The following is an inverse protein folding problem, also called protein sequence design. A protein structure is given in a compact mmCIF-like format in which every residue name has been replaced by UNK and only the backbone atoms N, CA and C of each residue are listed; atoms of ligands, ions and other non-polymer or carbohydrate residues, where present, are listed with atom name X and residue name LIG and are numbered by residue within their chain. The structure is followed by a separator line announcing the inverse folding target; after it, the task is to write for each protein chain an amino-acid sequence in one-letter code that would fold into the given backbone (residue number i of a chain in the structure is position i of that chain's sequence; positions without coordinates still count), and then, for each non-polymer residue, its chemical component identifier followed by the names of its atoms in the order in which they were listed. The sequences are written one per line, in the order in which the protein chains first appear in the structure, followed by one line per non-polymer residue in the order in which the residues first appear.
data_IF_628478884140
#
_entry.id   IF_628478884140
#
_cell.length_a   1.000
_cell.length_b   1.000
_cell.length_c   1.000
_cell.angle_alpha   90.00
_cell.angle_beta   90.00
_cell.angle_gamma   90.00
#
_symmetry.space_group_name_H-M   'P 1'
#
loop_
_entity.id
_entity.type
_entity.pdbx_description
1 polymer ?
#
# COMPACT_ATOMS: atom_id res chain seq x y z
N UNK A 1 -2.44 77.34 -28.75
CA UNK A 1 -3.16 76.40 -27.63
C UNK A 1 -2.60 74.85 -28.46
N UNK A 2 -1.83 73.89 -28.57
CA UNK A 2 -1.08 72.77 -28.80
C UNK A 2 -1.75 71.64 -28.04
N UNK A 3 -2.45 70.72 -28.52
CA UNK A 3 -2.03 69.59 -27.72
C UNK A 3 -2.36 68.45 -28.22
N UNK A 4 -1.16 67.86 -28.49
CA UNK A 4 -0.10 66.76 -28.81
C UNK A 4 -1.04 65.29 -28.58
N UNK A 5 -1.74 64.62 -29.19
CA UNK A 5 -2.16 63.10 -29.43
C UNK A 5 -0.86 62.30 -29.12
N UNK A 6 -0.96 61.63 -27.88
CA UNK A 6 -0.35 60.89 -27.26
C UNK A 6 -0.72 59.23 -27.95
N UNK A 7 -0.34 58.61 -28.92
CA UNK A 7 -1.24 57.14 -29.10
C UNK A 7 -0.53 56.38 -28.38
N UNK A 8 -1.08 56.09 -27.29
CA UNK A 8 -0.66 54.38 -26.80
C UNK A 8 -0.73 52.90 -27.36
N UNK A 9 0.16 52.98 -27.57
CA UNK A 9 0.14 51.14 -28.15
C UNK A 9 0.16 50.59 -27.32
N UNK A 10 -1.42 49.58 -27.54
CA UNK A 10 -1.32 48.43 -26.28
C UNK A 10 -0.73 47.37 -26.99
N UNK A 11 0.32 46.78 -26.46
CA UNK A 11 0.86 44.99 -27.44
C UNK A 11 0.98 44.57 -26.33
N UNK A 12 -0.26 43.62 -27.27
CA UNK A 12 -0.94 42.28 -26.33
C UNK A 12 -0.13 41.25 -26.04
N UNK A 13 -0.20 41.14 -24.84
CA UNK A 13 0.20 39.85 -23.58
C UNK A 13 -0.60 38.94 -24.10
N UNK A 14 -0.47 37.82 -25.46
CA UNK A 14 -1.74 36.81 -25.53
C UNK A 14 -0.86 35.65 -26.04
N UNK A 15 -0.04 35.04 -25.93
CA UNK A 15 0.84 33.82 -26.42
C UNK A 15 1.30 32.73 -25.23
N UNK A 16 1.00 32.63 -24.57
CA UNK A 16 1.02 31.96 -23.42
C UNK A 16 0.05 30.47 -23.31
N UNK A 17 -1.13 30.98 -23.84
CA UNK A 17 -2.21 29.54 -23.29
C UNK A 17 -2.19 28.31 -24.36
N UNK A 18 -1.49 28.58 -25.27
CA UNK A 18 -1.65 27.55 -26.40
C UNK A 18 -1.12 26.21 -26.32
N UNK A 19 0.58 26.66 -25.77
CA UNK A 19 1.38 25.48 -25.67
C UNK A 19 1.03 24.32 -24.17
N UNK A 20 0.51 24.57 -23.05
CA UNK A 20 0.14 24.41 -21.90
C UNK A 20 -1.19 23.54 -22.16
N UNK A 21 -1.88 23.63 -23.14
CA UNK A 21 -3.18 22.92 -23.79
C UNK A 21 -2.62 21.84 -24.87
N UNK A 22 -1.60 21.70 -25.53
CA UNK A 22 -1.35 20.95 -26.71
C UNK A 22 -0.32 19.98 -25.78
N UNK A 23 0.31 20.21 -24.95
CA UNK A 23 1.34 19.18 -24.05
C UNK A 23 0.33 18.33 -22.98
N UNK A 24 -0.89 19.05 -22.61
CA UNK A 24 -1.87 18.33 -21.90
C UNK A 24 -2.59 17.35 -22.31
N UNK A 25 -3.16 17.70 -24.05
CA UNK A 25 -3.50 16.93 -24.92
C UNK A 25 -2.77 15.58 -25.15
N UNK A 26 -1.42 15.76 -25.81
CA UNK A 26 -0.50 14.70 -26.22
C UNK A 26 -0.12 14.23 -24.44
N UNK A 27 -0.58 14.50 -23.37
CA UNK A 27 -0.31 13.70 -22.24
C UNK A 27 -1.36 12.84 -21.93
N UNK A 28 -2.32 13.11 -22.60
CA UNK A 28 -3.92 12.65 -22.45
C UNK A 28 -3.94 11.38 -23.47
N UNK A 29 -3.33 11.90 -24.41
CA UNK A 29 -3.36 10.82 -25.18
C UNK A 29 -2.09 9.27 -24.90
N UNK A 30 -1.10 9.89 -24.42
CA UNK A 30 -0.23 8.94 -23.84
C UNK A 30 -0.65 8.27 -22.88
N UNK A 31 -1.37 8.57 -21.75
CA UNK A 31 -1.99 8.30 -20.93
C UNK A 31 -3.16 7.11 -21.02
N UNK A 32 -4.15 7.64 -22.34
CA UNK A 32 -4.98 6.27 -22.83
C UNK A 32 -4.49 5.22 -23.95
N UNK A 33 -2.95 5.53 -24.45
CA UNK A 33 -2.59 4.63 -24.91
C UNK A 33 -1.88 3.35 -24.34
N UNK A 34 -1.54 3.84 -22.91
CA UNK A 34 -0.81 3.02 -21.88
C UNK A 34 -1.70 2.34 -20.85
N UNK A 35 -2.84 2.88 -20.73
CA UNK A 35 -4.76 2.44 -20.59
C UNK A 35 -4.84 0.71 -21.57
N UNK A 36 -4.77 1.12 -22.77
CA UNK A 36 -5.30 0.17 -23.73
C UNK A 36 -3.94 -0.81 -23.86
N UNK A 37 -2.56 -0.49 -23.81
CA UNK A 37 -1.69 -1.43 -23.80
C UNK A 37 -1.65 -2.29 -22.49
N UNK A 38 -1.53 -1.50 -21.29
CA UNK A 38 -1.68 -2.58 -20.02
C UNK A 38 -3.08 -3.41 -19.62
N UNK A 39 -4.07 -3.46 -20.59
CA UNK A 39 -5.23 -4.07 -20.75
C UNK A 39 -5.32 -4.96 -21.90
N UNK A 40 -3.98 -4.96 -22.70
CA UNK A 40 -3.87 -6.02 -23.84
C UNK A 40 -4.39 -7.48 -23.55
N UNK A 41 -5.36 -7.89 -24.21
CA UNK A 41 -5.90 -9.21 -24.13
C UNK A 41 -5.05 -10.73 -23.97
N UNK A 42 -4.00 -10.29 -24.55
CA UNK A 42 -2.85 -11.20 -24.30
C UNK A 42 -2.60 -11.00 -23.44
N UNK A 43 -2.04 -12.19 -22.38
CA UNK A 43 -1.35 -11.91 -21.14
C UNK A 43 0.24 -11.58 -21.32
N UNK A 44 1.16 -12.30 -22.48
CA UNK A 44 1.97 -11.96 -22.58
C UNK A 44 2.67 -10.92 -22.90
N UNK A 45 1.85 -9.90 -23.45
CA UNK A 45 2.05 -8.86 -24.21
C UNK A 45 1.29 -7.78 -22.69
N UNK A 46 0.34 -8.28 -22.05
CA UNK A 46 0.62 -7.46 -20.87
C UNK A 46 1.41 -7.39 -20.07
N UNK A 47 2.08 -7.91 -19.63
CA UNK A 47 3.48 -8.66 -18.88
C UNK A 47 4.57 -7.97 -19.40
N UNK A 48 4.75 -7.68 -20.61
CA UNK A 48 5.78 -7.24 -21.59
C UNK A 48 5.80 -5.46 -21.26
N UNK A 49 4.05 -5.18 -21.15
CA UNK A 49 4.13 -3.19 -21.40
C UNK A 49 3.91 -3.00 -19.22
N UNK A 50 3.49 -4.05 -18.80
CA UNK A 50 3.89 -3.42 -17.37
C UNK A 50 5.48 -3.11 -16.95
N UNK A 51 6.17 -4.33 -17.54
CA UNK A 51 7.81 -4.35 -17.27
C UNK A 51 8.12 -3.01 -18.08
N UNK A 52 7.56 -2.93 -19.04
CA UNK A 52 7.65 -1.66 -19.89
C UNK A 52 7.64 -0.11 -19.16
N UNK A 53 6.62 -0.37 -18.52
CA UNK A 53 6.02 0.66 -17.58
C UNK A 53 6.44 1.21 -16.61
N UNK A 54 7.07 0.13 -15.94
CA UNK A 54 8.22 0.15 -14.59
C UNK A 54 9.52 0.63 -14.92
N UNK A 55 9.81 0.64 -16.31
CA UNK A 55 11.36 1.24 -16.68
C UNK A 55 10.42 2.65 -16.93
N UNK A 56 9.73 3.54 -17.27
CA UNK A 56 9.91 4.74 -17.81
C UNK A 56 9.53 5.78 -16.30
N UNK A 57 9.72 5.12 -14.93
CA UNK A 57 10.05 6.09 -14.01
C UNK A 57 8.97 7.01 -14.00
N UNK A 58 7.58 6.97 -14.74
CA UNK A 58 6.44 7.81 -14.65
C UNK A 58 5.06 7.29 -13.80
N UNK A 59 5.45 7.51 -12.57
CA UNK A 59 4.19 7.44 -11.48
C UNK A 59 2.90 7.19 -11.71
N UNK A 60 2.67 7.97 -13.06
CA UNK A 60 1.49 8.15 -13.32
C UNK A 60 1.19 6.65 -14.30
N UNK A 61 2.02 6.31 -15.26
CA UNK A 61 2.16 5.33 -16.46
C UNK A 61 1.83 4.05 -15.29
N UNK A 62 3.23 3.64 -14.28
CA UNK A 62 3.08 3.20 -13.76
C UNK A 62 1.85 2.39 -12.84
N UNK A 63 0.86 3.26 -12.13
CA UNK A 63 0.44 3.95 -11.31
C UNK A 63 -1.37 2.80 -11.82
N UNK A 64 -1.30 3.20 -13.07
CA UNK A 64 -2.31 2.83 -14.29
C UNK A 64 -2.06 1.22 -14.37
N UNK A 65 -0.82 1.04 -14.82
CA UNK A 65 -0.26 -0.35 -15.32
C UNK A 65 -1.24 -1.08 -14.06
N UNK A 66 0.01 -1.02 -12.90
CA UNK A 66 0.00 -1.82 -11.34
C UNK A 66 -1.90 -1.95 -11.37
N UNK A 67 -2.32 -1.23 -11.37
CA UNK A 67 -3.94 -0.94 -10.79
C UNK A 67 -4.16 -2.35 -12.15
N UNK A 68 -4.33 -2.25 -12.91
CA UNK A 68 -4.78 -3.32 -13.85
C UNK A 68 -4.39 -4.46 -13.90
N UNK A 69 -2.59 -5.09 -13.36
CA UNK A 69 -2.32 -6.01 -13.33
C UNK A 69 -2.51 -6.53 -11.86
N UNK A 70 -2.55 -5.59 -10.90
CA UNK A 70 -3.87 -6.40 -9.31
C UNK A 70 -5.13 -6.72 -9.83
N UNK A 71 -5.83 -6.36 -10.53
CA UNK A 71 -6.78 -6.89 -11.35
C UNK A 71 -6.83 -7.59 -12.27
N UNK A 72 -5.80 -8.62 -12.88
CA UNK A 72 -5.65 -9.49 -14.01
C UNK A 72 -6.41 -10.52 -13.09
N UNK A 73 -6.87 -12.04 -14.12
CA UNK A 73 -6.85 -13.15 -13.54
C UNK A 73 -6.17 -14.18 -13.84
N UNK A 74 -4.62 -13.41 -14.27
CA UNK A 74 -3.66 -14.26 -14.64
C UNK A 74 -3.00 -13.92 -13.58
N UNK A 75 -2.32 -14.75 -12.77
CA UNK A 75 -1.36 -15.41 -11.72
C UNK A 75 0.06 -14.90 -11.89
N UNK A 76 0.67 -14.58 -13.15
CA UNK A 76 2.42 -13.97 -12.99
C UNK A 76 1.74 -12.18 -13.10
N UNK A 77 0.28 -12.17 -13.95
CA UNK A 77 0.88 -10.56 -14.27
C UNK A 77 0.22 -10.02 -12.52
N UNK A 78 -0.54 -10.78 -12.53
CA UNK A 78 -0.79 -10.25 -10.50
C UNK A 78 -0.05 -10.48 -9.79
N UNK A 79 0.99 -11.28 -9.62
CA UNK A 79 2.24 -11.47 -8.60
C UNK A 79 3.22 -10.18 -9.12
N UNK A 80 3.43 -9.96 -10.33
CA UNK A 80 4.43 -9.11 -11.01
C UNK A 80 3.84 -7.45 -10.73
N UNK A 81 2.59 -7.07 -10.51
CA UNK A 81 1.32 -5.86 -10.09
C UNK A 81 1.71 -5.92 -8.68
N UNK A 82 1.57 -7.05 -7.94
CA UNK A 82 1.56 -6.53 -6.19
C UNK A 82 2.99 -6.50 -6.10
N UNK A 83 3.91 -7.28 -6.65
CA UNK A 83 5.48 -6.75 -6.38
C UNK A 83 6.00 -5.31 -6.52
N UNK A 84 4.79 -4.85 -7.80
CA UNK A 84 5.33 -3.56 -8.22
C UNK A 84 4.27 -2.61 -7.33
N UNK A 85 3.47 -2.43 -6.89
CA UNK A 85 2.55 -1.92 -5.79
C UNK A 85 3.32 -1.69 -4.77
N UNK A 86 3.75 -3.05 -4.07
CA UNK A 86 4.45 -3.26 -2.91
C UNK A 86 6.21 -2.07 -2.71
N UNK A 87 6.79 -2.20 -4.40
CA UNK A 87 7.62 -1.33 -4.36
C UNK A 87 7.28 0.59 -4.60
N UNK A 88 6.23 0.66 -4.95
CA UNK A 88 5.60 2.37 -4.80
C UNK A 88 5.01 2.57 -3.45
N UNK A 89 4.89 1.98 -2.25
CA UNK A 89 4.61 2.52 -0.90
C UNK A 89 5.85 2.78 -0.10
N UNK A 90 5.90 4.05 0.25
CA UNK A 90 6.68 4.25 1.35
C UNK A 90 6.06 3.95 2.40
N UNK A 91 4.61 3.62 2.88
CA UNK A 91 4.32 3.14 4.04
C UNK A 91 2.87 2.14 3.79
N UNK A 92 2.76 1.48 4.44
CA UNK A 92 1.34 0.44 4.37
C UNK A 92 0.24 0.50 5.91
N UNK A 93 -0.29 0.91 6.03
CA UNK A 93 -1.44 0.94 7.23
C UNK A 93 -2.17 -0.27 7.18
N UNK A 94 -2.31 -1.28 7.84
CA UNK A 94 -3.32 -2.05 8.36
C UNK A 94 -4.06 -1.87 9.04
N UNK A 95 -5.30 -1.57 9.07
CA UNK A 95 -6.47 -1.75 10.25
C UNK A 95 -6.36 -3.13 10.88
N UNK A 96 -6.71 -3.50 12.23
CA UNK A 96 -6.70 -4.37 13.11
C UNK A 96 -7.55 -4.50 13.39
N UNK A 97 -8.65 -5.67 13.48
CA UNK A 97 -9.99 -6.72 14.22
C UNK A 97 -9.17 -7.18 15.39
N UNK A 98 -10.23 -7.10 16.17
CA UNK A 98 -10.39 -8.45 17.43
C UNK A 98 -9.80 -9.63 17.17
N UNK A 99 -9.20 -9.90 17.53
CA UNK A 99 -8.87 -11.79 17.50
C UNK A 99 -10.57 -12.11 18.00
N UNK A 100 -10.93 -12.96 17.40
CA UNK A 100 -12.29 -13.41 17.52
C UNK A 100 -12.41 -14.61 18.85
N UNK A 101 -11.62 -15.47 19.64
CA UNK A 101 -11.02 -15.99 20.48
C UNK A 101 -11.28 -15.06 21.57
N UNK A 102 -11.06 -13.36 21.58
CA UNK A 102 -10.73 -12.24 22.38
C UNK A 102 -12.13 -12.19 22.64
N UNK A 103 -13.08 -11.73 21.73
CA UNK A 103 -13.85 -11.40 21.32
C UNK A 103 -15.32 -12.33 22.21
N UNK A 104 -15.00 -13.77 21.41
CA UNK A 104 -15.89 -14.69 22.04
C UNK A 104 -15.43 -14.25 23.89
N UNK A 105 -14.22 -14.74 24.43
CA UNK A 105 -14.23 -14.70 25.64
C UNK A 105 -14.77 -13.55 27.02
N UNK A 106 -14.75 -12.46 26.06
CA UNK A 106 -15.66 -11.24 26.45
C UNK A 106 -16.88 -10.90 26.62
N UNK A 107 -17.79 -11.62 25.20
CA UNK A 107 -18.75 -11.96 25.28
C UNK A 107 -19.66 -13.25 26.82
N UNK A 108 -18.37 -14.28 27.08
CA UNK A 108 -19.19 -15.33 27.64
C UNK A 108 -18.63 -14.75 29.28
N UNK A 109 -17.50 -13.75 29.27
CA UNK A 109 -17.93 -12.88 30.71
C UNK A 109 -18.82 -11.64 30.89
N UNK A 110 -19.37 -11.30 29.86
CA UNK A 110 -20.77 -10.49 30.00
C UNK A 110 -21.10 -10.46 31.26
N UNK A 111 -21.28 -9.47 32.26
CA UNK A 111 -21.74 -9.10 33.70
C UNK A 111 -20.93 -9.49 34.54
N UNK A 112 -20.11 -10.57 34.42
CA UNK A 112 -18.94 -10.40 35.46
C UNK A 112 -17.94 -9.64 35.64
N UNK A 113 -17.85 -8.54 36.16
CA UNK A 113 -16.25 -7.50 35.93
C UNK A 113 -15.36 -8.49 36.76
N UNK A 114 -15.23 -9.21 37.63
CA UNK A 114 -13.90 -9.59 38.11
C UNK A 114 -13.32 -10.61 36.52
N UNK A 115 -13.79 -11.22 35.67
CA UNK A 115 -13.80 -11.99 34.60
C UNK A 115 -13.35 -11.13 33.58
N UNK A 116 -13.90 -9.75 33.48
CA UNK A 116 -13.92 -9.03 32.82
C UNK A 116 -12.44 -8.04 32.95
N UNK A 117 -11.92 -7.92 34.17
CA UNK A 117 -10.94 -7.79 34.53
C UNK A 117 -9.49 -8.60 34.26
N UNK A 118 -10.08 -9.67 34.36
CA UNK A 118 -8.80 -10.95 34.31
C UNK A 118 -8.50 -10.86 32.45
N UNK A 119 -9.46 -10.69 31.62
CA UNK A 119 -9.39 -10.29 30.66
C UNK A 119 -8.69 -9.46 29.92
N UNK A 120 -9.39 -8.28 30.55
CA UNK A 120 -8.61 -6.77 30.34
C UNK A 120 -6.89 -7.12 30.46
N UNK A 121 -6.53 -7.86 31.65
CA UNK A 121 -4.96 -7.98 31.78
C UNK A 121 -4.22 -9.11 31.24
N UNK A 122 -4.82 -9.56 30.07
CA UNK A 122 -4.23 -10.60 28.84
C UNK A 122 -3.36 -9.52 28.27
N UNK A 123 -2.51 -10.52 28.04
CA UNK A 123 -1.43 -9.87 26.89
C UNK A 123 -1.89 -9.74 25.38
N UNK A 124 -2.87 -10.79 24.70
CA UNK A 124 -3.67 -10.16 23.59
C UNK A 124 -4.65 -9.09 23.59
N UNK A 125 -5.48 -8.98 24.98
CA UNK A 125 -5.67 -7.59 24.85
C UNK A 125 -5.27 -6.34 25.32
N UNK A 126 -4.08 -6.68 25.81
CA UNK A 126 -3.38 -5.05 25.70
C UNK A 126 -2.52 -4.63 24.52
N UNK A 127 -2.06 -6.09 24.01
CA UNK A 127 -1.62 -5.79 22.65
C UNK A 127 -2.76 -5.17 21.52
N UNK A 128 -3.97 -5.58 21.29
CA UNK A 128 -4.76 -5.42 20.53
C UNK A 128 -5.14 -3.29 21.40
N UNK A 129 -5.08 -3.13 21.89
CA UNK A 129 -5.39 -1.73 22.86
C UNK A 129 -4.36 -0.83 22.19
N UNK A 130 -3.19 -1.42 21.74
CA UNK A 130 -1.92 -0.98 21.31
C UNK A 130 -1.77 -0.60 19.87
N UNK A 131 -2.84 -1.45 19.57
CA UNK A 131 -2.35 -1.57 17.38
C UNK A 131 -4.09 -1.55 16.66
N UNK A 132 -5.10 -1.25 17.50
CA UNK A 132 -6.29 -1.13 17.16
C UNK A 132 -6.86 0.00 16.14
N UNK A 133 -6.19 1.37 16.04
CA UNK A 133 -6.00 2.12 15.40
C UNK A 133 -4.85 2.41 14.24
N UNK A 134 -3.93 1.03 14.19
CA UNK A 134 -3.53 0.52 12.98
C UNK A 134 -2.02 0.36 13.21
N UNK A 135 -1.47 -0.77 12.21
CA UNK A 135 -0.68 -0.78 12.31
C UNK A 135 0.23 -0.22 10.89
N UNK A 136 1.21 0.53 11.28
CA UNK A 136 1.97 0.91 10.03
C UNK A 136 3.19 0.44 9.93
N UNK A 137 3.38 0.17 8.95
CA UNK A 137 5.26 -0.18 8.53
C UNK A 137 5.54 0.77 7.33
N UNK A 138 6.96 0.59 7.60
CA UNK A 138 7.66 1.51 6.51
C UNK A 138 8.35 0.37 5.60
N UNK A 139 8.29 0.44 4.42
CA UNK A 139 9.10 -0.31 3.43
C UNK A 139 10.03 0.32 2.90
N UNK A 140 11.10 -0.40 2.65
CA UNK A 140 12.25 -0.15 2.44
C UNK A 140 12.99 -1.35 1.60
N UNK A 141 14.04 -1.11 0.45
CA UNK A 141 14.03 -1.94 -0.21
C UNK A 141 13.60 -3.54 -1.21
N UNK A 142 12.53 -2.33 -1.36
CA UNK A 142 11.61 -3.47 -1.91
C UNK A 142 11.84 -3.63 -3.78
N UNK A 143 12.41 -5.28 -3.62
CA UNK A 143 12.80 -5.24 -4.86
C UNK A 143 11.51 -6.26 -6.01
N UNK A 144 11.40 -5.69 -7.04
CA UNK A 144 10.30 -6.31 -8.10
C UNK A 144 10.77 -7.00 -8.39
N UNK A 145 11.93 -7.68 -8.90
CA UNK A 145 11.95 -8.87 -9.48
C UNK A 145 12.26 -9.77 -8.71
N UNK A 146 13.02 -10.11 -7.01
CA UNK A 146 13.00 -11.58 -6.46
C UNK A 146 11.56 -11.23 -5.50
N UNK A 147 10.97 -10.27 -5.72
CA UNK A 147 9.18 -10.42 -4.74
C UNK A 147 10.00 -9.63 -3.25
N UNK A 148 10.86 -9.10 -2.77
CA UNK A 148 11.39 -9.29 -1.68
C UNK A 148 11.68 -7.82 -1.00
N UNK A 149 10.98 -7.36 0.05
CA UNK A 149 11.57 -6.46 0.72
C UNK A 149 11.50 -6.09 1.75
N UNK A 150 11.99 -5.55 2.58
CA UNK A 150 12.48 -4.66 3.95
C UNK A 150 11.44 -3.75 4.70
N UNK A 151 10.67 -4.73 6.09
CA UNK A 151 9.74 -3.15 6.56
C UNK A 151 9.88 -3.24 7.73
N UNK A 152 9.79 -2.19 8.31
CA UNK A 152 10.10 -1.55 9.76
C UNK A 152 8.54 -1.22 10.21
N UNK A 153 7.77 -2.13 10.99
CA UNK A 153 6.63 -1.57 12.15
C UNK A 153 7.13 -0.51 12.94
N UNK A 154 5.77 0.66 12.43
CA UNK A 154 6.50 1.62 13.21
C UNK A 154 5.28 1.51 14.54
N UNK A 155 4.51 1.49 14.76
CA UNK A 155 3.91 1.52 16.38
C UNK A 155 3.39 2.52 16.32
N UNK A 156 3.97 2.88 18.25
CA UNK A 156 4.23 4.38 18.49
C UNK A 156 5.32 5.48 18.18
N UNK A 157 6.06 4.86 17.13
CA UNK A 157 7.53 5.48 16.89
C UNK A 157 7.16 6.23 16.00
N UNK A 158 8.06 7.24 15.82
CA UNK A 158 8.28 8.20 14.62
C UNK A 158 9.28 8.45 13.29
N UNK A 159 10.01 7.47 14.04
CA UNK A 159 11.24 6.51 12.80
C UNK A 159 11.31 5.18 12.85
N UNK A 160 11.87 4.52 11.70
CA UNK A 160 11.78 3.06 11.41
C UNK A 160 13.23 2.95 12.40
N UNK A 161 13.38 1.90 12.64
CA UNK A 161 14.72 1.28 14.13
C UNK A 161 15.28 -0.35 13.29
N UNK A 162 16.44 -0.39 13.37
CA UNK A 162 16.51 -1.70 12.76
C UNK A 162 16.83 -2.94 13.33
N UNK A 163 16.27 -2.67 14.94
CA UNK A 163 15.84 -3.60 15.82
C UNK A 163 14.79 -4.54 15.78
N UNK A 164 13.65 -3.38 14.59
CA UNK A 164 12.73 -4.07 14.89
C UNK A 164 12.30 -4.10 13.19
N UNK A 165 13.38 -4.51 12.32
CA UNK A 165 12.86 -4.69 11.18
C UNK A 165 12.22 -6.34 10.82
N UNK A 166 11.70 -6.41 9.49
CA UNK A 166 11.48 -7.72 9.31
C UNK A 166 11.91 -8.04 7.38
N UNK A 167 11.62 -9.09 7.01
CA UNK A 167 11.65 -9.34 5.84
C UNK A 167 10.11 -9.64 5.46
N UNK A 168 9.78 -8.81 4.40
CA UNK A 168 8.95 -9.41 3.56
C UNK A 168 8.98 -10.45 2.21
N UNK A 169 8.03 -11.02 1.64
CA UNK A 169 8.34 -12.08 0.58
C UNK A 169 6.90 -12.14 -0.20
N UNK A 170 6.91 -11.99 -1.75
CA UNK A 170 5.72 -11.59 -2.43
C UNK A 170 5.81 -13.21 -3.08
N UNK A 171 4.77 -14.15 -2.85
CA UNK A 171 4.47 -15.41 -3.65
C UNK A 171 3.40 -15.48 -4.32
N UNK A 172 3.03 -14.99 -5.43
CA UNK A 172 1.50 -14.91 -6.07
C UNK A 172 0.77 -13.89 -6.08
N UNK A 173 -0.12 -13.87 -4.99
CA UNK A 173 -0.88 -13.01 -4.66
C UNK A 173 -0.96 -12.66 -3.35
N UNK A 174 0.53 -13.58 -2.19
CA UNK A 174 0.07 -13.45 -0.64
C UNK A 174 1.68 -12.61 -0.36
N UNK A 175 1.57 -12.06 0.69
CA UNK A 175 2.56 -11.09 1.35
C UNK A 175 2.69 -11.95 2.53
N UNK A 176 4.02 -12.63 2.80
CA UNK A 176 4.51 -13.37 4.01
C UNK A 176 5.86 -11.96 4.47
N UNK A 177 5.48 -11.12 5.94
CA UNK A 177 6.26 -10.53 6.48
C UNK A 177 6.84 -11.52 7.47
N UNK A 178 7.87 -11.26 7.97
CA UNK A 178 8.63 -11.81 9.37
C UNK A 178 9.56 -11.24 10.06
N UNK A 179 8.98 -10.41 11.47
CA UNK A 179 10.19 -9.88 12.09
C UNK A 179 10.42 -9.52 13.77
N UNK A 180 10.25 -8.53 13.74
CA UNK A 180 10.08 -8.29 15.39
C UNK A 180 9.27 -6.99 15.59
N UNK A 181 8.63 -6.44 16.20
CA UNK A 181 8.08 -5.28 16.49
C UNK A 181 8.17 -4.53 17.71
N UNK A 182 8.08 -3.58 18.15
CA UNK A 182 8.55 -2.63 19.10
C UNK A 182 7.69 -3.47 19.93
N UNK A 183 6.38 -3.10 20.00
CA UNK A 183 5.56 -4.22 21.03
C UNK A 183 5.74 -5.56 21.59
N UNK A 184 6.63 -6.48 20.50
CA UNK A 184 7.38 -7.40 21.00
C UNK A 184 8.47 -7.69 21.04
N UNK A 185 9.21 -7.26 21.43
CA UNK A 185 11.10 -7.05 21.09
C UNK A 185 11.75 -8.27 21.22
N UNK A 186 11.16 -9.21 21.83
CA UNK A 186 11.51 -10.79 22.47
C UNK A 186 11.02 -11.90 21.73
N UNK A 187 9.68 -11.14 20.67
CA UNK A 187 8.92 -12.13 20.26
C UNK A 187 9.21 -12.39 18.22
N UNK A 188 9.16 -12.79 17.64
CA UNK A 188 8.90 -13.09 16.34
C UNK A 188 7.29 -12.90 15.63
N UNK A 189 7.28 -12.07 15.06
CA UNK A 189 6.02 -11.90 14.39
C UNK A 189 5.92 -12.07 13.17
N UNK A 190 4.99 -12.85 12.36
CA UNK A 190 4.43 -12.59 11.32
C UNK A 190 3.10 -12.49 10.86
N UNK A 191 3.51 -11.43 9.86
CA UNK A 191 2.27 -10.72 8.81
C UNK A 191 1.96 -11.65 7.81
N UNK A 192 0.82 -12.38 7.35
CA UNK A 192 0.73 -12.97 6.66
C UNK A 192 -0.68 -12.75 6.09
N UNK A 193 -0.95 -12.05 4.32
CA UNK A 193 -1.62 -11.49 3.89
C UNK A 193 -1.67 -11.91 2.34
N UNK A 194 -2.84 -12.31 2.04
CA UNK A 194 -3.27 -12.80 0.49
C UNK A 194 -4.06 -11.18 0.07
N UNK A 195 -4.38 -10.92 -1.00
CA UNK A 195 -4.83 -10.07 -1.96
C UNK A 195 -6.31 -10.60 -2.18
N UNK A 196 -6.69 -9.74 -2.06
CA UNK A 196 -8.79 -10.00 -2.14
C UNK A 196 -9.64 -8.89 -3.22
N UNK A 197 -10.56 -9.62 -3.88
CA UNK A 197 -11.14 -9.21 -4.74
C UNK A 197 -10.78 -7.61 -4.27
N UNK A 198 -11.37 -6.49 -5.53
CA UNK A 198 -10.97 -5.10 -4.93
C UNK A 198 -9.73 -4.59 -4.57
N UNK A 199 -8.48 -5.07 -4.70
CA UNK A 199 -7.20 -4.98 -4.39
C UNK A 199 -6.80 -4.39 -3.05
N UNK A 200 -7.24 -5.49 -2.08
CA UNK A 200 -7.42 -5.21 -0.62
C UNK A 200 -6.28 -6.06 -0.41
N UNK A 201 -5.87 -6.43 0.61
CA UNK A 201 -4.71 -6.93 1.37
C UNK A 201 -5.72 -7.41 2.62
N UNK A 202 -5.81 -8.89 2.94
CA UNK A 202 -6.64 -9.23 4.59
C UNK A 202 -5.50 -10.58 5.00
N UNK A 203 -5.75 -10.71 6.21
CA UNK A 203 -5.15 -11.74 6.69
C UNK A 203 -4.92 -11.87 8.06
N UNK A 204 -3.79 -11.81 8.60
CA UNK A 204 -3.61 -12.25 9.71
C UNK A 204 -2.02 -11.42 10.40
N UNK A 205 -1.82 -10.84 11.55
CA UNK A 205 -0.60 -10.82 12.39
C UNK A 205 -1.22 -11.48 13.50
N UNK A 206 0.44 -12.11 13.29
CA UNK A 206 0.70 -13.38 14.68
C UNK A 206 1.97 -13.02 15.16
N UNK A 207 1.96 -12.69 16.46
CA UNK A 207 3.13 -12.77 17.14
C UNK A 207 3.89 -14.06 18.37
N UNK A 208 4.48 -14.54 18.06
CA UNK A 208 4.54 -16.27 18.99
C UNK A 208 3.14 -16.81 19.09
N UNK A 209 2.79 -17.05 20.44
CA UNK A 209 1.37 -17.97 21.25
C UNK A 209 0.35 -17.09 21.38
N UNK A 210 0.63 -16.20 20.71
CA UNK A 210 -0.88 -15.25 20.49
C UNK A 210 -1.51 -15.81 19.58
N UNK A 211 -3.11 -14.86 20.17
CA UNK A 211 -4.08 -15.15 18.97
C UNK A 211 -3.84 -14.09 17.91
N UNK A 212 -3.92 -15.20 16.77
CA UNK A 212 -3.76 -13.78 15.46
C UNK A 212 -4.99 -12.54 15.41
N UNK A 213 -3.93 -11.99 15.20
CA UNK A 213 -4.84 -10.39 14.70
C UNK A 213 -5.03 -10.39 13.08
N UNK A 214 -6.77 -10.48 13.06
CA UNK A 214 -7.05 -10.25 11.73
C UNK A 214 -6.68 -8.83 11.33
N UNK A 215 -5.81 -8.60 9.79
CA UNK A 215 -5.70 -7.70 9.40
C UNK A 215 -6.19 -7.59 8.04
N UNK A 216 -6.53 -6.08 7.87
CA UNK A 216 -6.59 -5.43 6.45
C UNK A 216 -6.15 -4.11 5.96
N UNK A 217 -5.43 -3.97 4.78
CA UNK A 217 -5.29 -2.97 4.41
C UNK A 217 -5.45 -2.89 2.73
N UNK A 218 -5.68 -1.65 2.47
CA UNK A 218 -6.03 -0.97 0.59
C UNK A 218 -4.63 -0.84 -0.29
N UNK A 219 -4.79 -1.23 -0.79
CA UNK A 219 -3.25 -1.43 -2.16
C UNK A 219 -4.12 -0.05 -3.13
N UNK A 220 -5.31 0.17 -3.28
CA UNK A 220 -5.66 1.06 -4.52
C UNK A 220 -6.57 2.04 -3.71
#
# INVERSE_FOLDING_TARGET
MKFSYVLATFFALGAGSGALAQEVTERAGEIKAWREQCSHPDPDLRLAYLEAALKTNDTSIERICVRLALQSDNADIRNLGLRAAIAQFDQLTFDVDKPEALVEKIADAEGDEDQLRTISGWNVTKTYNYIQNGMVFEIKKADVTNGQSVWYPLGSMSSASDKYLGKAVVVGDRIRWTGRTWFFSDTTCTLDVQMTAGGALDGAMQCGDLWPFPVRAPLL
#
